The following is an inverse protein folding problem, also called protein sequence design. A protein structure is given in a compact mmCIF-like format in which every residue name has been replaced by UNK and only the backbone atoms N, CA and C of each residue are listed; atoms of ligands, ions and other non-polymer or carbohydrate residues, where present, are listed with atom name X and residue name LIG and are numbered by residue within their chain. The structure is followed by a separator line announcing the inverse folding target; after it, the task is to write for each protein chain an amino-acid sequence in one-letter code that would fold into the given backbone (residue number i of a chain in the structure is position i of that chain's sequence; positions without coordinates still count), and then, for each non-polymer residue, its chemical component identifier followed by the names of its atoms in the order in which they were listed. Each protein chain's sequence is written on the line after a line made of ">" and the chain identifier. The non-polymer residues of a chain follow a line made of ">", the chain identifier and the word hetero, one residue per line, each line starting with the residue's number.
data_IF_951245360677
#
_entry.id   IF_951245360677
#
_cell.length_a   1.000
_cell.length_b   1.000
_cell.length_c   1.000
_cell.angle_alpha   90.00
_cell.angle_beta   90.00
_cell.angle_gamma   90.00
#
_symmetry.space_group_name_H-M   'P 1'
#
loop_
_entity.id
_entity.type
_entity.pdbx_description
1 polymer ?
#
# COMPACT_ATOMS: atom_id res chain seq x y z
N UNK A 1 2.35 -8.72 26.98
CA UNK A 1 3.31 -7.85 26.34
C UNK A 1 3.88 -8.47 25.15
N UNK A 2 3.54 -7.97 24.23
CA UNK A 2 4.01 -8.43 23.02
C UNK A 2 5.68 -7.77 22.74
N UNK A 3 6.59 -8.53 22.72
CA UNK A 3 7.89 -8.93 22.54
C UNK A 3 8.14 -9.29 21.09
N UNK A 4 9.08 -8.42 20.27
CA UNK A 4 9.07 -9.09 18.75
C UNK A 4 8.30 -10.21 18.51
N UNK A 5 8.53 -11.15 19.32
CA UNK A 5 8.02 -12.73 19.01
C UNK A 5 6.38 -12.53 20.05
N UNK A 6 5.64 -13.62 19.88
CA UNK A 6 4.49 -14.19 20.65
C UNK A 6 4.89 -14.65 21.97
N UNK A 7 4.46 -14.35 22.97
CA UNK A 7 5.02 -15.23 24.38
C UNK A 7 4.87 -16.43 24.30
N UNK A 8 3.99 -16.57 23.50
CA UNK A 8 3.37 -18.49 23.71
C UNK A 8 3.59 -18.94 22.43
N UNK A 9 3.22 -18.45 21.27
CA UNK A 9 3.49 -19.46 19.96
C UNK A 9 4.94 -19.23 19.59
N UNK A 10 5.55 -18.14 19.91
CA UNK A 10 7.11 -17.63 19.67
C UNK A 10 7.24 -17.10 17.97
N UNK A 11 5.67 -17.27 16.85
CA UNK A 11 6.27 -16.71 16.52
C UNK A 11 5.50 -15.06 16.13
N UNK A 12 6.18 -14.59 15.08
CA UNK A 12 6.32 -12.79 14.92
C UNK A 12 5.04 -12.48 14.78
N UNK A 13 4.64 -11.04 15.47
CA UNK A 13 3.87 -10.56 15.82
C UNK A 13 2.38 -10.76 14.33
N UNK A 14 3.01 -10.10 13.05
CA UNK A 14 2.54 -10.58 11.84
C UNK A 14 1.58 -12.27 11.53
N UNK A 15 1.62 -13.03 12.50
CA UNK A 15 1.29 -14.04 12.48
C UNK A 15 -0.27 -13.94 12.88
N UNK A 16 -0.45 -12.71 13.87
CA UNK A 16 -1.20 -12.75 15.12
C UNK A 16 -2.24 -11.52 14.40
N UNK A 17 -2.07 -10.86 13.87
CA UNK A 17 -2.38 -10.05 13.43
C UNK A 17 -4.09 -10.27 12.10
N UNK A 18 -5.05 -9.87 12.64
CA UNK A 18 -5.96 -11.16 12.00
C UNK A 18 -6.33 -10.23 11.17
N UNK A 19 -5.66 -9.59 9.65
CA UNK A 19 -6.22 -8.46 8.73
C UNK A 19 -8.19 -8.79 9.03
N UNK A 20 -9.26 -7.84 9.19
CA UNK A 20 -10.00 -8.50 8.54
C UNK A 20 -10.53 -8.41 7.23
N UNK A 21 -10.77 -9.59 7.54
CA UNK A 21 -11.63 -10.12 5.75
C UNK A 21 -12.78 -9.36 5.31
N UNK A 22 -13.47 -8.35 6.24
CA UNK A 22 -14.16 -7.64 5.92
C UNK A 22 -13.97 -6.25 5.04
N UNK A 23 -12.18 -5.97 5.08
CA UNK A 23 -11.11 -4.22 4.87
C UNK A 23 -10.59 -5.23 3.34
N UNK A 24 -11.39 -5.18 1.83
CA UNK A 24 -10.78 -6.00 0.89
C UNK A 24 -9.96 -4.87 -0.03
N UNK A 25 -10.10 -3.00 0.89
CA UNK A 25 -9.99 -2.08 0.25
C UNK A 25 -8.82 -1.60 1.22
N UNK A 26 -7.45 -1.29 0.86
CA UNK A 26 -6.83 -0.22 1.92
C UNK A 26 -7.16 1.06 2.22
N UNK A 27 -8.27 1.86 1.69
CA UNK A 27 -8.88 2.84 1.54
C UNK A 27 -9.84 2.94 3.38
N UNK A 28 -10.06 1.77 3.34
CA UNK A 28 -11.21 1.80 3.92
C UNK A 28 -9.99 1.33 5.97
N UNK A 29 -9.52 0.96 5.46
CA UNK A 29 -7.95 0.47 6.62
C UNK A 29 -7.73 1.38 6.89
N UNK A 30 -6.86 2.50 5.99
CA UNK A 30 -6.86 3.68 6.52
C UNK A 30 -7.13 4.74 6.46
N UNK A 31 -8.97 4.53 6.82
CA UNK A 31 -9.38 5.46 6.86
C UNK A 31 -9.92 6.81 5.72
N UNK A 32 -8.81 6.47 4.87
CA UNK A 32 -8.46 7.78 3.82
C UNK A 32 -9.76 7.84 2.91
N UNK A 33 -10.98 8.89 3.34
CA UNK A 33 -11.79 9.17 1.96
C UNK A 33 -11.22 9.66 0.59
N UNK A 34 -11.13 9.01 -0.69
CA UNK A 34 -11.12 9.79 -1.53
C UNK A 34 -11.75 10.32 -1.81
N UNK A 35 -11.13 11.71 -2.67
CA UNK A 35 -11.91 12.49 -3.06
C UNK A 35 -13.43 11.93 -4.10
N UNK A 36 -14.46 12.76 -4.10
CA UNK A 36 -15.66 11.96 -4.80
C UNK A 36 -15.03 11.14 -6.63
N UNK A 37 -14.06 12.24 -7.05
CA UNK A 37 -13.01 11.43 -8.22
C UNK A 37 -12.63 10.26 -8.01
N UNK A 38 -11.42 10.64 -6.95
CA UNK A 38 -11.21 8.61 -6.91
C UNK A 38 -11.91 7.61 -5.84
N UNK A 39 -12.93 7.99 -5.83
CA UNK A 39 -14.23 6.61 -5.12
C UNK A 39 -14.26 5.92 -6.68
N UNK A 40 -13.53 6.51 -7.52
CA UNK A 40 -13.74 5.26 -8.55
C UNK A 40 -12.81 4.01 -8.65
N UNK A 41 -11.48 4.91 -7.58
CA UNK A 41 -10.48 3.68 -8.00
C UNK A 41 -10.53 2.81 -6.55
N UNK A 42 -12.08 2.37 -6.51
CA UNK A 42 -12.27 1.47 -5.77
C UNK A 42 -12.46 0.27 -5.74
N UNK A 43 -11.80 -1.05 -5.33
CA UNK A 43 -12.20 -2.65 -6.42
C UNK A 43 -13.37 -2.90 -5.21
N UNK A 44 -14.48 -3.09 -5.86
CA UNK A 44 -15.58 -4.00 -4.79
C UNK A 44 -14.72 -5.63 -4.34
N UNK A 45 -15.61 -6.30 -3.24
CA UNK A 45 -14.95 -7.47 -2.66
C UNK A 45 -15.50 -8.43 -3.49
N UNK A 46 -16.75 -8.06 -4.32
CA UNK A 46 -17.36 -9.39 -5.66
C UNK A 46 -16.55 -9.42 -6.83
N UNK A 47 -16.19 -7.97 -7.35
CA UNK A 47 -15.34 -8.34 -8.24
C UNK A 47 -13.55 -8.99 -7.91
N UNK A 48 -13.51 -8.50 -6.99
CA UNK A 48 -11.85 -9.01 -6.40
C UNK A 48 -12.00 -10.79 -6.38
N UNK A 49 -13.03 -10.76 -5.83
CA UNK A 49 -13.79 -12.13 -5.67
C UNK A 49 -13.54 -13.13 -7.02
N UNK A 50 -14.38 -12.40 -8.01
CA UNK A 50 -14.80 -13.46 -9.25
C UNK A 50 -13.54 -13.29 -9.98
N UNK A 51 -12.55 -12.66 -9.63
CA UNK A 51 -11.23 -12.93 -10.69
C UNK A 51 -10.22 -13.43 -9.74
N UNK A 52 -10.68 -13.96 -8.71
CA UNK A 52 -9.95 -14.65 -7.90
C UNK A 52 -8.48 -14.26 -7.34
N UNK A 53 -8.95 -13.20 -6.94
CA UNK A 53 -7.43 -12.68 -5.89
C UNK A 53 -7.90 -12.01 -4.84
N UNK A 54 -7.22 -12.02 -3.48
CA UNK A 54 -7.84 -11.15 -2.39
C UNK A 54 -7.25 -9.64 -2.57
N UNK A 55 -7.24 -8.73 -3.61
CA UNK A 55 -6.97 -7.81 -4.39
C UNK A 55 -6.93 -7.88 -5.56
N UNK A 56 -7.71 -6.56 -6.60
CA UNK A 56 -7.01 -6.75 -7.63
C UNK A 56 -7.06 -4.93 -8.31
N UNK A 57 -6.55 -4.63 -8.58
CA UNK A 57 -6.07 -2.75 -8.92
C UNK A 57 -7.85 -2.57 -9.73
N UNK A 58 -8.33 -1.46 -9.30
CA UNK A 58 -9.63 -0.57 -10.13
C UNK A 58 -9.60 -0.98 -10.89
N UNK A 59 -10.72 -0.36 -11.92
CA UNK A 59 -10.77 -0.58 -13.60
C UNK A 59 -10.56 -0.78 -14.35
N UNK A 60 -10.21 -2.52 -13.66
CA UNK A 60 -9.34 -2.74 -14.64
C UNK A 60 -9.99 -4.14 -15.65
N UNK A 61 -9.97 -3.95 -17.39
CA UNK A 61 -10.90 -5.77 -17.60
C UNK A 61 -9.47 -6.65 -17.00
N UNK A 62 -10.42 -8.34 -17.05
CA UNK A 62 -9.73 -9.44 -16.08
C UNK A 62 -8.17 -9.50 -17.20
N UNK A 63 -8.25 -9.52 -18.26
CA UNK A 63 -7.10 -9.70 -19.83
C UNK A 63 -6.28 -8.34 -18.52
N UNK A 64 -6.46 -7.06 -18.64
CA UNK A 64 -5.81 -6.09 -17.77
C UNK A 64 -5.55 -6.33 -16.35
N UNK A 65 -6.03 -7.35 -15.61
CA UNK A 65 -5.40 -7.97 -14.08
C UNK A 65 -4.60 -8.56 -14.32
N UNK A 66 -4.86 -9.65 -15.28
CA UNK A 66 -3.60 -10.51 -15.66
C UNK A 66 -2.60 -10.34 -16.06
N UNK A 67 -2.35 -9.29 -16.76
CA UNK A 67 -1.09 -8.55 -17.58
C UNK A 67 -0.58 -7.49 -16.43
N UNK A 68 -1.38 -6.85 -15.52
CA UNK A 68 -0.12 -6.02 -14.40
C UNK A 68 -0.11 -7.41 -13.77
N UNK A 69 -0.73 -8.57 -13.34
CA UNK A 69 -0.07 -9.66 -12.37
C UNK A 69 1.18 -10.45 -12.79
N UNK A 70 1.46 -9.89 -14.31
CA UNK A 70 1.96 -11.22 -15.21
C UNK A 70 3.74 -10.22 -14.81
N UNK A 71 3.54 -9.13 -14.54
CA UNK A 71 5.17 -8.70 -14.30
C UNK A 71 5.19 -8.61 -13.05
N UNK A 72 4.24 -9.19 -11.96
CA UNK A 72 4.92 -9.21 -10.76
C UNK A 72 5.58 -10.62 -10.27
N UNK A 73 6.56 -10.94 -9.05
CA UNK A 73 6.86 -12.19 -9.04
C UNK A 73 5.85 -13.10 -8.28
N UNK A 74 5.68 -14.30 -8.73
CA UNK A 74 4.43 -14.79 -8.25
C UNK A 74 4.16 -15.41 -6.90
N UNK A 75 5.19 -15.29 -6.57
CA UNK A 75 5.12 -15.09 -4.34
C UNK A 75 4.49 -14.11 -3.68
N UNK A 76 4.55 -12.91 -4.59
CA UNK A 76 3.47 -11.17 -4.07
C UNK A 76 2.02 -11.38 -4.91
N UNK A 77 2.37 -11.70 -5.70
CA UNK A 77 0.55 -11.87 -6.57
C UNK A 77 -0.44 -12.83 -5.30
N UNK A 78 -1.69 -11.44 -5.08
CA UNK A 78 -3.07 -11.97 -4.12
C UNK A 78 -3.68 -13.50 -4.62
N UNK A 79 -3.37 -14.19 -5.62
CA UNK A 79 -4.15 -15.11 -5.48
C UNK A 79 -4.63 -15.94 -4.69
N UNK A 80 -6.03 -16.11 -4.48
CA UNK A 80 -6.95 -17.07 -3.11
C UNK A 80 -5.91 -18.33 -3.49
N UNK A 81 -5.88 -18.85 -1.97
CA UNK A 81 -5.67 -19.79 -1.13
C UNK A 81 -3.87 -19.82 -1.49
N UNK A 82 -3.14 -19.08 -1.68
CA UNK A 82 -1.60 -18.63 -1.95
C UNK A 82 -1.23 -18.50 -1.42
N UNK A 83 0.57 -19.05 -1.28
CA UNK A 83 1.40 -17.73 -0.55
C UNK A 83 1.30 -16.38 -0.47
N UNK A 84 0.97 -16.10 -2.02
CA UNK A 84 0.74 -14.65 -2.59
C UNK A 84 -0.33 -13.63 -2.01
N UNK A 85 -1.02 -14.52 -0.97
CA UNK A 85 -2.79 -13.83 -0.45
C UNK A 85 -2.06 -13.43 0.94
N UNK A 86 -1.31 -14.82 1.25
CA UNK A 86 -0.71 -14.49 2.98
C UNK A 86 0.71 -13.36 2.79
N UNK A 87 1.50 -13.19 1.59
CA UNK A 87 2.31 -12.61 1.93
C UNK A 87 1.66 -10.90 1.66
N UNK A 88 0.23 -10.60 1.04
CA UNK A 88 -0.46 -9.46 0.82
C UNK A 88 -1.01 -9.13 2.66
N UNK A 89 -1.58 -10.30 2.89
CA UNK A 89 -1.63 -9.64 4.41
C UNK A 89 -0.06 -9.04 5.40
N UNK A 90 0.30 -9.91 5.47
CA UNK A 90 1.54 -9.70 5.54
C UNK A 90 1.76 -8.05 5.05
N UNK A 91 2.29 -8.23 4.42
CA UNK A 91 2.81 -7.00 3.86
C UNK A 91 1.72 -5.11 4.05
N UNK A 92 0.18 -5.62 4.42
CA UNK A 92 -0.94 -5.04 4.70
C UNK A 92 -0.35 -4.68 6.11
N UNK A 93 -0.17 -5.16 7.27
CA UNK A 93 0.45 -5.44 8.46
C UNK A 93 1.88 -4.77 9.14
N UNK A 94 2.69 -4.88 8.02
CA UNK A 94 4.14 -4.19 7.83
C UNK A 94 4.27 -2.91 7.88
N UNK A 95 3.08 -2.87 6.54
CA UNK A 95 3.40 -1.26 5.73
C UNK A 95 2.43 -0.22 6.18
N UNK A 96 0.97 -0.66 6.87
CA UNK A 96 0.05 -0.04 6.97
C UNK A 96 -0.31 -0.79 8.35
N UNK A 97 0.48 -0.26 9.36
CA UNK A 97 0.23 -0.84 11.09
C UNK A 97 -0.78 0.40 11.43
N UNK A 98 -1.85 0.03 12.19
CA UNK A 98 -3.18 -0.08 12.79
C UNK A 98 -2.61 1.52 13.61
N UNK A 99 -1.74 1.17 14.25
CA UNK A 99 -1.16 2.48 15.18
C UNK A 99 -0.67 3.49 14.52
N UNK A 100 0.02 3.56 13.21
CA UNK A 100 0.35 4.68 12.19
C UNK A 100 -1.27 5.59 11.84
N UNK A 101 -2.52 4.54 11.54
CA UNK A 101 -3.57 5.10 11.31
C UNK A 101 -4.64 5.85 12.01
N UNK A 102 -4.38 5.19 13.33
CA UNK A 102 -5.80 6.25 14.53
C UNK A 102 -4.94 5.97 15.75
N UNK A 103 -4.61 7.02 16.73
CA UNK A 103 -4.25 6.87 18.40
C UNK A 103 -5.09 5.39 19.09
N UNK A 104 -6.66 5.06 18.75
CA UNK A 104 -6.85 4.11 19.43
C UNK A 104 -6.86 2.91 19.46
N UNK A 105 -5.31 2.99 18.32
CA UNK A 105 -5.03 1.53 18.20
C UNK A 105 -3.69 1.55 19.12
N UNK A 106 -2.83 2.77 19.55
CA UNK A 106 -1.69 3.37 20.17
C UNK A 106 -2.21 3.11 21.51
N UNK A 107 -2.13 1.77 22.31
CA UNK A 107 -2.35 1.49 23.64
C UNK A 107 -1.34 2.29 24.74
N UNK A 108 -0.23 3.15 24.57
CA UNK A 108 0.73 3.53 25.29
C UNK A 108 0.84 4.96 24.82
N UNK A 109 0.03 5.41 24.09
CA UNK A 109 0.04 7.34 23.69
C UNK A 109 -0.66 7.58 24.89
N UNK A 110 0.57 8.50 25.13
CA UNK A 110 0.22 9.63 26.24
C UNK A 110 -0.34 10.31 26.45
N UNK A 111 -1.59 11.24 26.65
CA UNK A 111 -2.57 12.08 26.61
C UNK A 111 -2.00 13.69 26.28
N UNK A 112 -0.79 13.80 26.56
CA UNK A 112 0.60 15.31 26.24
C UNK A 112 0.92 15.03 24.38
N UNK A 113 0.72 13.57 24.17
CA UNK A 113 1.46 13.51 22.72
C UNK A 113 0.65 13.61 21.61
N UNK A 114 -1.07 13.17 22.29
CA UNK A 114 -2.27 12.91 21.62
C UNK A 114 -2.03 14.26 20.19
N UNK A 115 -2.30 15.01 20.28
CA UNK A 115 -2.36 16.30 20.02
C UNK A 115 -1.05 16.38 18.39
N UNK A 116 0.29 15.87 19.05
CA UNK A 116 1.44 15.72 18.21
C UNK A 116 1.15 14.67 16.96
N UNK A 117 0.69 13.17 17.48
CA UNK A 117 0.10 12.43 17.02
C UNK A 117 -1.10 12.70 15.87
N UNK A 118 -1.93 13.65 16.18
CA UNK A 118 -2.63 13.82 15.43
C UNK A 118 -2.69 15.01 14.18
N UNK A 119 -1.98 15.57 14.54
CA UNK A 119 -0.80 16.68 13.54
C UNK A 119 -0.12 16.30 12.74
N UNK A 120 1.16 15.54 13.42
CA UNK A 120 1.40 14.03 12.43
C UNK A 120 1.00 13.60 11.14
N UNK A 121 -0.45 12.93 11.67
CA UNK A 121 -1.16 11.81 11.16
C UNK A 121 -2.17 12.54 9.50
N UNK A 122 -2.22 14.18 9.91
CA UNK A 122 -3.15 14.50 9.11
C UNK A 122 -2.06 15.67 8.34
N UNK A 123 -1.07 15.82 8.86
CA UNK A 123 0.03 16.29 7.78
C UNK A 123 0.53 15.39 7.10
N UNK A 124 0.43 13.67 7.11
CA UNK A 124 1.27 12.86 6.43
C UNK A 124 0.26 12.76 5.23
N UNK A 125 -1.08 12.55 6.00
CA UNK A 125 -2.76 12.37 4.96
C UNK A 125 -2.55 13.58 4.07
N UNK A 126 -2.37 14.82 4.08
CA UNK A 126 -1.98 15.84 3.36
C UNK A 126 -1.18 15.85 2.48
N UNK A 127 -0.15 16.20 2.67
CA UNK A 127 1.23 16.32 2.41
C UNK A 127 1.81 14.84 1.47
N UNK A 128 2.18 14.34 1.87
CA UNK A 128 2.34 13.06 1.81
C UNK A 128 1.67 11.51 1.14
N UNK A 129 1.47 11.24 1.88
CA UNK A 129 0.06 9.80 1.57
C UNK A 129 -0.43 10.18 -0.06
N UNK A 130 -0.53 9.43 -0.68
CA UNK A 130 -1.59 9.31 -1.78
C UNK A 130 -1.75 7.31 -2.10
N UNK A 131 -2.46 7.17 -3.14
CA UNK A 131 -3.27 6.18 -3.67
C UNK A 131 -2.55 6.17 -5.69
N UNK A 132 -1.92 5.22 -5.20
CA UNK A 132 -1.42 5.08 -6.29
C UNK A 132 -2.50 4.86 -7.77
N UNK A 133 -2.76 4.30 -8.98
CA UNK A 133 -3.52 3.77 -9.85
C UNK A 133 -3.01 2.62 -11.36
N UNK A 134 -3.39 1.56 -11.25
CA UNK A 134 -3.23 1.66 -12.55
C UNK A 134 -3.90 1.98 -13.59
N UNK A 135 -3.13 2.60 -14.67
CA UNK A 135 -3.76 2.78 -16.11
C UNK A 135 -2.99 1.43 -17.24
N UNK A 136 -4.69 1.50 -17.67
CA UNK A 136 -4.96 -0.05 -18.18
C UNK A 136 -4.25 0.65 -19.81
N UNK A 137 -3.18 1.61 -20.20
CA UNK A 137 -2.67 1.72 -21.41
C UNK A 137 -2.00 3.25 -21.17
N UNK A 138 -0.93 3.20 -21.82
CA UNK A 138 0.41 4.41 -22.16
C UNK A 138 -0.92 5.57 -23.24
N UNK A 139 -0.75 6.66 -23.21
CA UNK A 139 -1.15 7.30 -24.24
C UNK A 139 0.15 8.02 -25.36
N UNK A 140 1.31 7.62 -24.77
CA UNK A 140 2.74 7.62 -25.38
C UNK A 140 3.97 7.67 -24.58
N UNK A 141 4.49 7.25 -25.15
CA UNK A 141 5.86 6.79 -24.56
C UNK A 141 6.54 7.26 -23.16
N UNK A 142 7.19 7.02 -22.40
CA UNK A 142 7.66 7.57 -21.17
C UNK A 142 8.38 6.79 -21.11
N UNK A 143 9.08 6.79 -19.97
CA UNK A 143 10.27 6.07 -19.18
C UNK A 143 9.89 6.21 -17.67
N UNK A 144 10.00 4.74 -17.17
CA UNK A 144 9.62 4.54 -16.15
C UNK A 144 10.70 5.56 -14.88
N UNK A 145 10.00 5.74 -13.95
CA UNK A 145 10.64 6.71 -13.15
C UNK A 145 11.65 6.34 -12.12
N UNK A 146 11.36 4.75 -11.81
CA UNK A 146 12.19 4.13 -10.74
C UNK A 146 13.64 3.37 -11.80
N UNK A 147 13.16 2.72 -12.78
CA UNK A 147 14.35 2.02 -13.27
C UNK A 147 15.18 2.67 -14.56
N UNK A 148 14.61 3.79 -14.74
CA UNK A 148 14.57 4.63 -16.28
C UNK A 148 15.02 4.07 -17.21
N UNK A 149 14.13 2.57 -17.62
CA UNK A 149 13.20 1.71 -18.81
C UNK A 149 12.43 2.61 -19.54
N UNK A 150 12.41 2.10 -20.44
CA UNK A 150 11.58 2.75 -21.57
C UNK A 150 10.04 1.96 -20.90
N UNK A 151 8.84 2.78 -21.47
CA UNK A 151 7.71 2.52 -21.08
C UNK A 151 6.56 2.74 -22.50
N UNK A 152 6.21 1.76 -23.64
CA UNK A 152 5.82 2.15 -24.91
C UNK A 152 4.45 2.38 -24.56
N UNK A 153 4.06 2.94 -25.39
CA UNK A 153 2.48 3.45 -25.83
C UNK A 153 1.51 2.41 -25.70
N UNK A 154 0.58 2.15 -25.10
CA UNK A 154 -0.17 1.30 -25.31
C UNK A 154 -0.01 -0.09 -23.80
N UNK A 155 1.27 0.05 -23.57
CA UNK A 155 1.37 -0.54 -22.30
C UNK A 155 0.76 -0.02 -20.80
N UNK A 156 0.29 -0.72 -19.80
CA UNK A 156 0.10 -1.14 -18.88
C UNK A 156 0.91 0.02 -17.90
N UNK A 157 0.64 0.65 -17.26
CA UNK A 157 1.72 1.47 -16.23
C UNK A 157 0.63 1.50 -15.03
N UNK A 158 2.04 1.95 -13.46
CA UNK A 158 1.63 2.36 -12.07
C UNK A 158 1.71 4.01 -12.01
N UNK A 159 1.27 4.54 -12.23
CA UNK A 159 0.69 6.28 -11.58
C UNK A 159 0.49 6.42 -10.44
N UNK A 160 1.76 7.44 -10.27
CA UNK A 160 1.37 8.00 -8.72
C UNK A 160 1.22 9.60 -8.49
N UNK A 161 0.26 10.07 -8.65
CA UNK A 161 0.42 11.41 -8.36
C UNK A 161 0.43 12.41 -8.14
N UNK A 162 0.70 12.30 -6.89
CA UNK A 162 1.76 13.36 -5.81
C UNK A 162 3.05 13.23 -6.33
N UNK A 163 3.79 12.51 -7.08
CA UNK A 163 4.60 12.88 -8.12
C UNK A 163 4.36 13.52 -9.47
N UNK A 164 3.14 13.35 -9.87
CA UNK A 164 2.61 14.08 -10.79
C UNK A 164 1.78 13.19 -11.89
N UNK A 165 0.81 13.02 -12.40
CA UNK A 165 0.12 12.70 -13.08
C UNK A 165 0.85 11.40 -14.14
N UNK A 166 1.88 12.47 -15.04
CA UNK A 166 2.30 11.79 -16.35
C UNK A 166 3.47 10.94 -15.73
N UNK A 167 3.48 10.83 -14.19
CA UNK A 167 5.27 10.00 -13.68
C UNK A 167 4.73 8.54 -13.29
N UNK A 168 5.10 8.06 -14.68
CA UNK A 168 4.88 6.56 -14.46
C UNK A 168 5.94 5.36 -13.88
N UNK A 169 5.47 4.13 -13.97
CA UNK A 169 6.25 3.32 -13.22
C UNK A 169 5.74 2.17 -13.92
N UNK A 170 6.66 0.87 -14.35
CA UNK A 170 6.14 -0.74 -14.15
C UNK A 170 5.42 -0.85 -13.04
N UNK A 171 4.73 -2.01 -12.82
CA UNK A 171 4.12 -2.73 -11.55
C UNK A 171 4.99 -3.29 -11.09
N UNK A 172 6.39 -3.92 -11.15
CA UNK A 172 7.63 -4.46 -10.84
C UNK A 172 8.62 -3.17 -9.77
N UNK A 173 8.32 -2.22 -10.45
CA UNK A 173 9.36 -0.72 -10.14
C UNK A 173 8.52 -0.14 -9.05
N UNK A 174 7.25 -0.30 -8.46
CA UNK A 174 6.66 0.56 -7.69
C UNK A 174 6.47 -0.32 -5.79
N UNK A 175 7.96 0.42 -5.63
CA UNK A 175 7.93 -0.16 -4.18
C UNK A 175 8.36 0.59 -3.54
N UNK A 176 8.93 0.30 -2.40
CA UNK A 176 9.29 1.58 -1.22
C UNK A 176 10.50 0.99 -1.40
N UNK A 177 11.79 2.42 -1.30
CA UNK A 177 12.72 2.72 -1.10
C UNK A 177 13.47 2.38 -0.35
N UNK A 178 13.19 1.63 1.09
CA UNK A 178 13.89 1.32 2.05
C UNK A 178 13.77 -0.27 2.34
N UNK A 179 12.67 -0.74 1.91
CA UNK A 179 12.20 -2.46 2.28
C UNK A 179 12.41 -3.30 0.82
N UNK A 180 12.00 -2.31 -0.04
CA UNK A 180 12.59 -2.91 -1.47
C UNK A 180 10.86 -3.73 -1.76
N UNK A 181 9.92 -3.55 -1.27
CA UNK A 181 8.45 -4.24 -0.52
C UNK A 181 7.74 -3.60 -1.98
N UNK A 182 6.76 -4.49 -2.47
CA UNK A 182 5.61 -3.45 -3.26
C UNK A 182 4.73 -2.93 -2.02
N UNK A 183 4.61 -1.50 -3.25
CA UNK A 183 3.32 -0.77 -2.03
C UNK A 183 1.95 -1.33 -2.64
N UNK A 184 2.18 -1.76 -1.64
CA UNK A 184 0.68 -2.66 -1.15
C UNK A 184 -0.32 -1.93 -1.67
N UNK A 185 -1.89 -2.60 -2.29
CA UNK A 185 -2.86 -2.02 -2.91
C UNK A 185 -2.87 -0.43 -3.43
N UNK A 186 -1.28 -0.08 -3.97
CA UNK A 186 -0.78 1.05 -4.62
C UNK A 186 -0.89 2.56 -3.57
N UNK A 187 -0.91 2.40 -2.13
CA UNK A 187 -0.67 2.99 -1.65
C UNK A 187 0.80 3.90 -0.67
N UNK A 188 1.22 4.49 -0.85
CA UNK A 188 2.59 5.23 -1.11
C UNK A 188 2.77 6.79 -0.03
N UNK A 189 3.94 7.03 0.39
CA UNK A 189 4.19 8.37 0.80
C UNK A 189 5.18 9.08 0.07
N UNK A 190 5.44 10.37 -0.45
CA UNK A 190 6.54 10.56 -1.07
C UNK A 190 7.13 11.83 0.10
N UNK A 191 8.23 11.42 -0.23
CA UNK A 191 9.09 12.84 0.53
C UNK A 191 10.75 12.20 -0.39
N UNK A 192 10.88 14.06 -0.83
CA UNK A 192 11.90 14.61 -1.52
C UNK A 192 12.30 13.44 -2.84
N UNK A 193 10.50 13.52 -3.48
CA UNK A 193 10.30 12.65 -4.51
C UNK A 193 10.72 11.29 -4.95
N UNK A 194 10.98 10.69 -3.66
CA UNK A 194 10.86 9.30 -3.17
C UNK A 194 10.02 8.65 -2.60
N UNK A 195 9.66 7.50 -3.35
CA UNK A 195 8.64 6.42 -2.94
C UNK A 195 8.90 6.11 -0.91
N UNK A 196 8.17 5.87 -0.74
CA UNK A 196 7.93 4.90 0.58
C UNK A 196 6.29 4.49 1.01
N UNK A 197 6.90 3.11 1.95
CA UNK A 197 5.54 2.95 2.59
C UNK A 197 5.61 3.94 3.51
N UNK A 198 3.82 3.80 4.24
CA UNK A 198 3.23 4.66 5.25
C UNK A 198 4.36 4.34 6.52
N UNK A 199 4.93 2.95 7.08
CA UNK A 199 5.49 2.86 8.15
C UNK A 199 7.07 3.25 7.89
N UNK A 200 7.86 3.68 6.76
CA UNK A 200 9.19 3.95 6.08
C UNK A 200 9.53 5.12 6.29
N UNK A 201 8.31 5.95 5.69
CA UNK A 201 8.05 7.13 6.18
C UNK A 201 7.64 7.77 7.01
N UNK A 202 7.03 7.63 8.06
CA UNK A 202 7.03 7.75 9.27
C UNK A 202 8.48 7.75 10.29
N UNK A 203 9.28 6.83 10.29
CA UNK A 203 10.23 6.46 10.48
C UNK A 203 11.44 7.33 10.40
N UNK A 204 11.17 8.34 8.85
CA UNK A 204 11.57 9.38 8.84
C UNK A 204 11.47 10.78 9.77
N UNK A 205 10.70 10.81 10.14
CA UNK A 205 10.37 11.81 10.90
C UNK A 205 9.91 12.03 12.47
N UNK A 206 9.84 10.25 13.19
CA UNK A 206 9.52 10.27 14.37
C UNK A 206 10.02 8.97 14.18
N UNK A 207 10.68 8.69 15.58
CA UNK A 207 11.04 6.85 16.06
C UNK A 207 10.41 6.34 16.63
N UNK A 208 9.83 5.06 16.12
CA UNK A 208 9.15 4.04 16.22
C UNK A 208 9.22 3.81 17.95
N UNK A 209 7.91 3.79 18.97
CA UNK A 209 7.89 2.65 20.05
C UNK A 209 8.43 1.50 19.92
N UNK A 210 9.72 0.77 20.83
CA UNK A 210 9.91 -0.17 20.65
C UNK A 210 9.46 -1.38 21.04
N UNK A 211 8.19 -0.62 21.40
CA UNK A 211 7.27 -2.14 22.05
C UNK A 211 5.62 -2.25 21.42
N UNK A 212 5.49 -1.36 20.49
CA UNK A 212 4.45 -1.40 20.17
C UNK A 212 4.68 -1.17 18.35
#
# INVERSE_FOLDING_TARGET
>A
MWRTVCNNCKCPREAHDVCHEEFVNVCDRIGFQPSPERSRHVTSKEKTLSEGYSWVPPNLSSEKIEEYFSQLPNHQVPRLGTSGEKYRDRQLILQLPKQDLAAAYCKFLEKDFLKAYEDFVNIRNEMALDIGYVRDHLEQNTECKRCSGELSMGELCVVAPKLGEDVAFHPSCFYCTVCEELLVDLTYCVRDDTLYCERHYAEQIKPRCAAC
#
